data_IF_055075902284
#
_entry.id   IF_055075902284
#
_cell.length_a   1.000
_cell.length_b   1.000
_cell.length_c   1.000
_cell.angle_alpha   90.00
_cell.angle_beta   90.00
_cell.angle_gamma   90.00
#
_symmetry.space_group_name_H-M   'P 1'
#
loop_
_entity.id
_entity.type
_entity.pdbx_description
1 polymer ?
#
# COMPACT_ATOMS: atom_id res chain seq x y z
N UNK A 1 10.37 22.55 -2.27
CA UNK A 1 10.74 22.04 -3.32
C UNK A 1 8.81 21.50 -3.77
N UNK A 2 8.53 21.82 -4.54
CA UNK A 2 7.05 21.12 -4.57
C UNK A 2 7.75 19.91 -5.52
N UNK A 3 7.32 18.98 -5.06
CA UNK A 3 7.61 17.46 -5.52
C UNK A 3 6.81 16.95 -6.63
N UNK A 4 7.71 16.55 -7.84
CA UNK A 4 6.47 16.77 -9.03
C UNK A 4 5.53 15.69 -9.13
N UNK A 5 4.33 15.88 -9.28
CA UNK A 5 3.48 14.72 -9.31
C UNK A 5 3.22 14.19 -10.68
N UNK A 6 3.20 12.76 -10.98
CA UNK A 6 2.99 12.16 -12.37
C UNK A 6 1.54 12.19 -12.28
N UNK A 7 0.80 11.98 -11.38
CA UNK A 7 -0.77 11.85 -11.34
C UNK A 7 -1.55 13.29 -10.70
N UNK A 8 -2.21 13.46 -10.60
CA UNK A 8 -2.99 14.49 -10.02
C UNK A 8 -4.56 14.33 -10.51
N UNK A 9 -5.68 14.13 -9.17
CA UNK A 9 -7.11 13.89 -9.05
C UNK A 9 -7.71 14.70 -8.73
N UNK A 10 -8.33 16.10 -9.20
CA UNK A 10 -9.31 17.00 -8.00
C UNK A 10 -10.57 16.74 -8.26
N UNK A 11 -11.14 16.52 -7.28
CA UNK A 11 -12.26 17.17 -7.16
C UNK A 11 -13.33 15.72 -7.85
N UNK A 12 -13.00 14.36 -7.58
CA UNK A 12 -13.80 13.59 -8.24
C UNK A 12 -14.84 13.03 -8.52
N UNK A 13 -15.93 13.32 -8.74
CA UNK A 13 -16.93 12.51 -8.17
C UNK A 13 -17.41 11.12 -9.12
N UNK A 14 -17.86 10.49 -8.42
CA UNK A 14 -18.48 9.14 -9.08
C UNK A 14 -19.49 8.52 -8.65
N UNK A 15 -20.67 8.39 -9.42
CA UNK A 15 -21.59 7.75 -8.84
C UNK A 15 -22.61 6.59 -9.93
N UNK A 16 -22.65 5.62 -8.88
CA UNK A 16 -23.36 4.27 -9.65
C UNK A 16 -24.72 4.47 -9.29
N UNK A 17 -26.37 4.38 -10.11
CA UNK A 17 -27.24 4.32 -9.64
C UNK A 17 -27.59 5.06 -8.42
N UNK A 18 -28.05 4.27 -7.17
CA UNK A 18 -27.92 5.02 -6.20
C UNK A 18 -26.86 5.09 -5.22
N UNK A 19 -25.25 4.75 -5.54
CA UNK A 19 -24.72 4.72 -4.86
C UNK A 19 -22.96 5.51 -4.78
N UNK A 20 -22.93 6.53 -4.34
CA UNK A 20 -21.98 7.35 -4.49
C UNK A 20 -20.78 6.63 -4.00
N UNK A 21 -19.72 5.80 -5.20
CA UNK A 21 -18.77 5.44 -5.16
C UNK A 21 -17.75 6.35 -4.93
N UNK A 22 -17.41 7.86 -5.40
CA UNK A 22 -16.35 8.92 -5.12
C UNK A 22 -16.97 10.29 -4.82
N UNK A 23 -16.95 10.84 -3.97
CA UNK A 23 -17.36 11.83 -3.29
C UNK A 23 -16.22 12.97 -3.42
N UNK A 24 -15.82 13.84 -4.35
CA UNK A 24 -14.43 14.66 -4.12
C UNK A 24 -13.51 14.12 -4.02
N UNK A 25 -12.84 13.32 -4.51
CA UNK A 25 -11.48 12.72 -4.14
C UNK A 25 -10.15 13.43 -4.90
N UNK A 26 -9.42 13.48 -3.92
CA UNK A 26 -8.43 14.71 -4.22
C UNK A 26 -7.17 14.01 -4.32
N UNK A 27 -6.36 13.31 -4.70
CA UNK A 27 -5.32 12.54 -4.38
C UNK A 27 -3.90 13.29 -5.48
N UNK A 28 -2.39 13.05 -4.58
CA UNK A 28 -1.18 13.70 -5.75
C UNK A 28 -0.44 12.54 -5.44
N UNK A 29 -0.23 12.13 -6.93
CA UNK A 29 1.00 10.91 -6.83
C UNK A 29 2.54 10.94 -7.48
N UNK A 30 3.45 11.31 -6.44
CA UNK A 30 4.80 11.85 -6.76
C UNK A 30 5.55 11.30 -7.87
N UNK A 31 6.10 11.53 -8.64
CA UNK A 31 7.50 11.05 -9.74
C UNK A 31 7.66 9.96 -9.28
N UNK A 32 8.30 9.01 -9.85
CA UNK A 32 9.28 7.73 -9.09
C UNK A 32 9.02 7.22 -7.63
N UNK A 33 7.79 7.38 -7.33
CA UNK A 33 7.66 7.17 -5.71
C UNK A 33 6.36 5.55 -5.74
N UNK A 34 6.26 5.32 -4.69
CA UNK A 34 5.15 3.80 -4.58
C UNK A 34 4.16 4.63 -3.81
N UNK A 35 2.82 4.58 -4.10
CA UNK A 35 1.96 5.29 -3.32
C UNK A 35 0.57 3.98 -3.05
N UNK A 36 0.61 4.17 -1.97
CA UNK A 36 -0.29 3.01 -1.14
C UNK A 36 -1.96 3.90 -1.55
N UNK A 37 -2.90 3.17 -2.38
CA UNK A 37 -4.39 3.60 -2.21
C UNK A 37 -4.89 2.35 -1.06
N UNK A 38 -5.39 3.09 -0.09
CA UNK A 38 -5.94 2.29 0.95
C UNK A 38 -7.23 2.10 1.13
N UNK A 39 -7.98 1.35 1.41
CA UNK A 39 -9.38 1.34 2.44
C UNK A 39 -9.91 0.11 2.06
N UNK A 40 -11.01 -0.47 2.89
CA UNK A 40 -12.00 -1.28 3.28
C UNK A 40 -12.43 -1.30 1.32
N UNK A 41 -12.94 -3.13 1.20
CA UNK A 41 -14.13 -3.41 0.28
C UNK A 41 -14.67 -2.10 0.14
N UNK A 42 -15.42 -1.70 -1.37
CA UNK A 42 -16.15 -0.76 -1.78
C UNK A 42 -16.39 0.88 -1.44
N UNK A 43 -14.84 1.11 -0.51
CA UNK A 43 -14.18 1.92 -0.22
C UNK A 43 -14.18 3.33 -1.82
N UNK A 44 -14.27 2.65 -2.93
CA UNK A 44 -14.31 3.48 -3.89
C UNK A 44 -12.95 3.77 -5.29
N UNK A 45 -12.18 2.58 -4.08
CA UNK A 45 -10.68 2.74 -4.85
C UNK A 45 -10.52 1.99 -6.49
N UNK A 46 -11.57 1.16 -6.39
CA UNK A 46 -11.52 0.24 -8.16
C UNK A 46 -12.12 1.74 -8.86
N UNK A 47 -13.47 2.43 -8.46
CA UNK A 47 -13.73 3.45 -9.21
C UNK A 47 -12.55 4.49 -9.75
N UNK A 48 -12.02 4.44 -8.56
CA UNK A 48 -10.72 5.70 -8.62
C UNK A 48 -9.60 4.97 -9.84
N UNK A 49 -9.30 4.40 -9.79
CA UNK A 49 -8.59 3.30 -10.67
C UNK A 49 -9.04 2.99 -12.20
N UNK A 50 -10.41 2.85 -12.56
CA UNK A 50 -11.39 2.68 -13.40
C UNK A 50 -11.46 3.95 -14.01
N UNK A 51 -10.84 5.11 -13.20
CA UNK A 51 -11.24 6.79 -14.37
C UNK A 51 -9.84 6.83 -14.62
N UNK A 52 -8.72 6.46 -13.05
CA UNK A 52 -7.50 7.15 -14.06
C UNK A 52 -7.03 6.18 -15.32
N UNK A 53 -7.68 4.94 -14.96
CA UNK A 53 -7.39 3.63 -16.73
C UNK A 53 -8.20 4.58 -17.70
N UNK A 54 -9.39 5.56 -17.75
CA UNK A 54 -9.85 5.76 -18.45
C UNK A 54 -11.39 4.30 -18.89
N UNK A 55 -11.23 3.89 -18.41
CA UNK A 55 -12.22 2.48 -18.36
C UNK A 55 -13.79 3.24 -18.49
N UNK A 56 -14.09 4.10 -16.94
CA UNK A 56 -15.22 5.03 -16.64
C UNK A 56 -14.65 6.11 -16.58
N UNK A 57 -15.67 7.07 -16.87
CA UNK A 57 -15.48 8.78 -17.08
C UNK A 57 -16.10 9.33 -15.56
N UNK A 58 -15.62 10.42 -15.02
CA UNK A 58 -16.16 10.68 -13.98
C UNK A 58 -17.22 11.66 -14.17
N UNK A 59 -17.76 11.73 -12.86
CA UNK A 59 -19.27 12.77 -13.34
C UNK A 59 -18.90 14.25 -13.06
N UNK A 60 -18.00 14.15 -12.01
CA UNK A 60 -17.60 15.61 -12.04
C UNK A 60 -15.81 14.96 -12.00
N UNK A 61 -15.32 16.59 -11.59
CA UNK A 61 -13.54 16.65 -11.73
C UNK A 61 -12.61 16.72 -12.39
N UNK A 62 -11.66 16.40 -11.97
CA UNK A 62 -10.43 16.07 -13.43
C UNK A 62 -9.29 15.78 -12.81
N UNK A 63 -8.41 14.95 -13.97
CA UNK A 63 -7.85 13.98 -13.76
C UNK A 63 -6.43 14.21 -14.93
N UNK A 64 -5.06 14.69 -14.35
CA UNK A 64 -4.68 15.36 -14.55
C UNK A 64 -2.83 13.98 -14.89
N UNK A 65 -2.71 14.02 -15.87
CA UNK A 65 -1.05 13.02 -15.82
C UNK A 65 -0.30 13.66 -16.44
N UNK A 66 1.28 13.53 -15.60
CA UNK A 66 2.31 13.97 -15.83
C UNK A 66 2.17 15.60 -17.00
N UNK A 67 1.25 16.54 -15.67
CA UNK A 67 1.22 17.87 -15.82
C UNK A 67 0.00 18.12 -16.87
N UNK A 68 -0.41 17.60 -17.48
CA UNK A 68 -1.26 17.71 -18.40
C UNK A 68 -2.85 16.98 -18.39
N UNK A 69 -4.25 17.45 -18.86
CA UNK A 69 -5.11 16.66 -18.96
C UNK A 69 -4.88 15.40 -19.07
N UNK A 70 -5.43 14.18 -18.26
CA UNK A 70 -5.09 12.78 -18.71
C UNK A 70 -6.45 12.75 -20.18
N UNK A 71 -5.59 11.96 -21.21
CA UNK A 71 -6.15 11.89 -22.49
C UNK A 71 -6.16 10.39 -22.42
N UNK A 72 -7.07 9.49 -23.67
CA UNK A 72 -6.53 8.36 -23.85
C UNK A 72 -5.73 7.97 -24.69
N UNK A 73 -5.09 8.56 -25.12
CA UNK A 73 -3.57 8.34 -25.78
C UNK A 73 -2.70 8.07 -24.57
N UNK A 74 -2.88 8.75 -23.18
CA UNK A 74 -1.83 8.48 -22.21
C UNK A 74 -2.13 7.00 -21.49
N UNK A 75 -3.38 5.90 -21.99
CA UNK A 75 -3.12 5.02 -21.38
C UNK A 75 -2.53 3.93 -21.96
N UNK A 76 -1.48 4.24 -23.18
CA UNK A 76 -0.49 3.56 -23.57
C UNK A 76 0.84 3.63 -22.83
N UNK A 77 0.80 4.38 -21.79
CA UNK A 77 1.81 4.63 -20.86
C UNK A 77 1.40 4.58 -19.30
N UNK A 78 0.53 3.68 -19.22
CA UNK A 78 -0.36 3.19 -17.88
C UNK A 78 0.08 1.60 -18.03
N UNK A 79 0.68 1.37 -16.83
CA UNK A 79 0.43 -0.43 -17.04
C UNK A 79 -0.67 -1.08 -15.82
N UNK A 80 -1.43 -1.06 -15.94
CA UNK A 80 -2.59 -1.93 -15.39
C UNK A 80 -2.83 -3.02 -14.91
N UNK A 81 -2.34 -3.75 -13.32
CA UNK A 81 -2.82 -4.89 -13.46
C UNK A 81 -4.07 -4.95 -12.39
N UNK A 82 -5.34 -5.40 -12.72
CA UNK A 82 -6.70 -5.54 -12.03
C UNK A 82 -6.83 -6.64 -11.05
N UNK A 83 -7.44 -6.25 -10.43
CA UNK A 83 -7.90 -7.74 -9.28
C UNK A 83 -8.41 -8.55 -9.87
N UNK A 84 -9.15 -8.97 -10.64
CA UNK A 84 -9.40 -9.78 -11.55
C UNK A 84 -8.48 -10.48 -13.15
N UNK A 85 -8.41 -11.63 -13.08
CA UNK A 85 -7.71 -12.08 -14.35
C UNK A 85 -8.14 -12.07 -15.80
N UNK A 86 -7.93 -10.92 -16.69
CA UNK A 86 -8.13 -10.82 -17.89
C UNK A 86 -7.84 -11.92 -19.14
N UNK A 87 -6.66 -12.84 -18.38
CA UNK A 87 -6.27 -13.35 -19.39
C UNK A 87 -7.14 -14.45 -20.45
N UNK A 88 -7.27 -14.68 -21.39
CA UNK A 88 -8.38 -15.33 -22.16
C UNK A 88 -7.32 -16.89 -22.49
N UNK A 89 -8.20 -17.54 -21.77
CA UNK A 89 -7.95 -18.93 -21.03
C UNK A 89 -7.44 -19.88 -22.56
N UNK A 90 -8.27 -20.42 -23.62
CA UNK A 90 -7.80 -20.79 -24.62
C UNK A 90 -6.24 -19.99 -25.21
N UNK A 91 -6.11 -19.38 -25.14
CA UNK A 91 -4.70 -18.62 -25.99
C UNK A 91 -3.42 -19.57 -25.28
N UNK A 92 -2.39 -19.45 -26.23
CA UNK A 92 -0.81 -19.56 -25.34
C UNK A 92 0.06 -18.57 -24.64
N UNK A 93 0.47 -18.95 -23.38
CA UNK A 93 0.83 -17.92 -22.93
C UNK A 93 1.79 -16.85 -23.47
N UNK A 94 2.70 -17.48 -24.45
CA UNK A 94 3.31 -16.09 -25.30
C UNK A 94 2.83 -15.80 -26.47
N UNK A 95 2.11 -16.43 -26.99
CA UNK A 95 0.85 -15.89 -28.14
C UNK A 95 0.75 -14.13 -27.24
N UNK A 96 -0.06 -14.58 -26.08
CA UNK A 96 -1.36 -13.47 -25.48
C UNK A 96 -0.30 -12.55 -24.59
N UNK A 97 1.00 -13.00 -24.23
CA UNK A 97 1.90 -12.01 -23.52
C UNK A 97 2.30 -11.30 -24.50
N UNK A 98 2.60 -11.51 -25.93
CA UNK A 98 3.48 -10.42 -26.92
C UNK A 98 1.68 -10.09 -27.77
N UNK A 99 0.76 -10.25 -27.73
CA UNK A 99 -0.30 -9.77 -28.44
C UNK A 99 -0.43 -8.60 -27.66
N UNK A 100 -0.62 -8.96 -26.29
CA UNK A 100 -0.62 -7.43 -25.09
C UNK A 100 0.21 -6.88 -25.38
N UNK A 101 0.97 -6.87 -25.47
CA UNK A 101 2.40 -5.74 -25.38
C UNK A 101 2.03 -5.16 -26.91
N UNK A 102 1.53 -5.75 -28.13
CA UNK A 102 1.46 -5.21 -29.43
C UNK A 102 0.58 -3.83 -29.41
N UNK A 103 -0.84 -4.92 -28.44
CA UNK A 103 -1.70 -3.36 -28.09
C UNK A 103 -1.17 -2.53 -27.20
N UNK A 104 -0.25 -2.26 -27.05
CA UNK A 104 0.14 -1.42 -25.85
C UNK A 104 1.71 -0.47 -26.69
N UNK A 105 1.42 -0.88 -28.16
CA UNK A 105 2.16 -0.24 -28.82
C UNK A 105 3.76 -0.38 -29.18
N UNK A 106 4.46 -1.72 -28.15
CA UNK A 106 5.70 -2.66 -28.35
C UNK A 106 5.74 -2.94 -30.43
N UNK A 107 6.78 -2.95 -30.69
CA UNK A 107 7.01 -3.73 -31.94
C UNK A 107 7.36 -5.00 -31.28
N UNK A 108 6.96 -6.08 -32.34
CA UNK A 108 7.17 -7.90 -32.03
C UNK A 108 8.03 -7.86 -31.76
N UNK A 109 9.41 -7.75 -32.34
CA UNK A 109 10.50 -8.25 -32.17
C UNK A 109 10.99 -7.77 -31.04
N UNK A 110 10.85 -6.70 -30.54
CA UNK A 110 11.65 -5.89 -28.81
C UNK A 110 10.81 -6.70 -27.80
N UNK A 111 9.20 -6.69 -27.98
CA UNK A 111 8.22 -7.27 -27.10
C UNK A 111 8.94 -8.94 -27.07
N UNK A 112 9.12 -10.00 -27.90
CA UNK A 112 9.56 -10.86 -27.89
C UNK A 112 10.52 -11.13 -26.81
N UNK A 113 11.54 -10.09 -27.49
CA UNK A 113 12.81 -10.26 -26.68
C UNK A 113 12.71 -9.84 -25.42
N UNK A 114 12.47 -8.88 -24.93
CA UNK A 114 11.73 -8.65 -23.43
C UNK A 114 10.89 -9.34 -22.32
N UNK A 115 9.86 -9.97 -23.11
CA UNK A 115 9.33 -11.43 -22.98
C UNK A 115 9.92 -12.38 -22.12
N UNK A 116 10.94 -12.60 -23.23
CA UNK A 116 11.88 -14.03 -23.18
C UNK A 116 12.68 -13.37 -21.36
N UNK A 117 13.29 -12.52 -21.87
CA UNK A 117 13.92 -11.80 -19.95
C UNK A 117 13.11 -12.08 -19.03
N UNK A 118 11.38 -11.62 -19.20
CA UNK A 118 11.33 -11.45 -18.14
C UNK A 118 10.80 -13.02 -17.85
N UNK A 119 9.90 -14.07 -18.91
CA UNK A 119 9.78 -15.15 -18.25
C UNK A 119 10.57 -15.86 -18.20
N UNK A 120 12.60 -15.86 -18.28
CA UNK A 120 13.46 -16.48 -17.65
C UNK A 120 13.50 -15.85 -16.46
N UNK A 121 12.95 -14.54 -16.24
CA UNK A 121 13.10 -14.20 -14.47
C UNK A 121 12.30 -14.68 -13.38
N UNK A 122 11.32 -15.32 -13.92
CA UNK A 122 10.01 -15.66 -13.44
C UNK A 122 9.91 -16.76 -13.55
N UNK A 123 10.92 -17.98 -14.02
CA UNK A 123 10.90 -19.37 -14.28
C UNK A 123 9.31 -19.72 -15.09
N UNK A 124 8.89 -18.74 -15.99
CA UNK A 124 7.31 -18.94 -17.33
C UNK A 124 7.93 -19.44 -18.98
N UNK A 125 9.57 -19.53 -18.81
CA UNK A 125 10.01 -19.81 -20.02
C UNK A 125 9.31 -21.37 -20.69
N UNK A 126 9.22 -22.40 -19.84
CA UNK A 126 8.76 -23.51 -20.07
C UNK A 126 7.31 -23.29 -20.20
N UNK A 127 6.38 -22.52 -20.26
CA UNK A 127 4.98 -22.30 -19.93
C UNK A 127 4.80 -21.38 -21.05
N UNK A 128 5.78 -21.44 -22.33
CA UNK A 128 5.81 -20.19 -23.56
C UNK A 128 4.21 -21.10 -24.47
N UNK A 129 4.22 -21.88 -24.59
CA UNK A 129 3.59 -22.54 -25.76
C UNK A 129 2.10 -23.07 -24.58
N UNK A 130 2.41 -23.47 -23.88
CA UNK A 130 0.97 -24.00 -23.16
C UNK A 130 0.13 -23.13 -23.56
N UNK A 131 -0.96 -22.82 -22.94
CA UNK A 131 -2.44 -22.62 -22.80
C UNK A 131 -3.14 -22.03 -21.53
N UNK A 132 -2.94 -20.26 -21.39
CA UNK A 132 -3.05 -20.23 -20.54
C UNK A 132 -4.01 -20.55 -18.99
N UNK A 133 -5.63 -21.59 -19.61
CA UNK A 133 -6.14 -22.81 -18.75
C UNK A 133 -5.42 -23.56 -17.88
N UNK A 134 -3.61 -24.06 -18.19
CA UNK A 134 -2.95 -24.84 -17.99
C UNK A 134 -2.44 -24.43 -16.69
N UNK A 135 -2.21 -23.12 -16.61
CA UNK A 135 -1.61 -22.43 -15.57
C UNK A 135 -1.94 -22.57 -14.06
N UNK A 136 -1.49 -22.66 -13.08
CA UNK A 136 -1.55 -22.15 -11.59
C UNK A 136 -2.11 -20.90 -11.21
N UNK A 137 -2.71 -20.23 -10.83
CA UNK A 137 -3.00 -19.65 -10.33
C UNK A 137 -1.92 -18.50 -10.20
N UNK A 138 -0.67 -18.98 -9.07
CA UNK A 138 0.00 -18.33 -9.01
C UNK A 138 1.20 -17.59 -10.11
N UNK A 139 0.99 -18.75 -11.47
CA UNK A 139 1.63 -18.61 -12.38
C UNK A 139 0.67 -17.73 -13.44
N UNK A 140 -0.69 -17.68 -13.53
CA UNK A 140 -1.23 -16.84 -13.89
C UNK A 140 -1.06 -15.70 -13.47
N UNK A 141 -0.71 -15.43 -12.80
CA UNK A 141 -0.59 -13.81 -12.24
C UNK A 141 0.94 -13.25 -12.63
N UNK A 142 1.81 -13.96 -12.32
CA UNK A 142 3.00 -13.70 -12.90
C UNK A 142 3.20 -13.67 -14.16
N UNK A 143 1.97 -13.97 -15.17
CA UNK A 143 2.10 -13.64 -16.82
C UNK A 143 1.55 -12.32 -16.57
N UNK A 144 0.48 -12.08 -15.67
CA UNK A 144 0.27 -10.75 -15.72
C UNK A 144 0.29 -9.58 -15.67
N UNK A 145 1.59 -9.90 -14.40
CA UNK A 145 2.42 -8.57 -13.90
C UNK A 145 2.99 -8.25 -15.21
N UNK A 146 3.79 -9.51 -15.61
CA UNK A 146 5.16 -9.45 -16.87
C UNK A 146 4.33 -8.66 -17.54
N UNK A 147 2.89 -9.17 -18.31
CA UNK A 147 2.17 -8.03 -19.29
C UNK A 147 2.04 -7.00 -19.37
N UNK A 148 1.71 -6.49 -17.99
CA UNK A 148 1.78 -5.42 -17.38
C UNK A 148 2.62 -4.24 -17.03
N UNK A 149 3.73 -4.98 -16.94
CA UNK A 149 5.09 -4.30 -16.74
C UNK A 149 5.99 -4.12 -18.11
N UNK A 150 5.79 -4.94 -19.00
CA UNK A 150 6.54 -5.48 -20.40
C UNK A 150 6.77 -4.04 -21.10
N UNK A 151 5.95 -2.66 -21.26
CA UNK A 151 6.02 -2.08 -22.03
C UNK A 151 6.32 -0.94 -21.31
N UNK A 152 7.25 -0.70 -20.20
CA UNK A 152 7.60 0.35 -19.45
C UNK A 152 6.87 1.44 -19.38
N UNK A 153 5.79 1.14 -18.57
CA UNK A 153 4.72 1.97 -17.86
C UNK A 153 5.42 3.57 -17.15
N UNK A 154 5.29 4.32 -17.63
CA UNK A 154 5.48 5.20 -16.63
C UNK A 154 4.85 5.48 -15.49
N UNK A 155 3.27 4.89 -14.99
CA UNK A 155 2.54 4.79 -13.93
C UNK A 155 2.26 3.34 -14.11
N UNK A 156 2.20 2.69 -13.17
CA UNK A 156 2.04 1.12 -12.85
C UNK A 156 0.91 1.24 -11.47
N UNK A 157 -0.20 0.43 -12.00
CA UNK A 157 -1.50 0.64 -11.05
C UNK A 157 -1.45 -0.76 -11.09
N UNK A 158 -1.44 -1.37 -9.67
CA UNK A 158 -1.94 -2.66 -9.21
C UNK A 158 -2.57 -2.47 -7.95
N UNK A 159 -3.62 -3.45 -8.70
CA UNK A 159 -4.81 -3.91 -7.79
C UNK A 159 -4.68 -5.26 -7.15
N UNK A 160 -4.51 -5.03 -5.48
CA UNK A 160 -4.08 -6.46 -5.17
C UNK A 160 -3.41 -7.51 -5.67
N UNK A 161 -1.84 -6.82 -5.92
CA UNK A 161 -1.19 -7.84 -7.04
C UNK A 161 -0.28 -9.18 -6.15
N UNK A 162 -0.40 -8.73 -4.77
CA UNK A 162 0.05 -10.21 -4.24
C UNK A 162 -1.24 -10.92 -3.56
N UNK A 163 -2.30 -11.00 -3.96
CA UNK A 163 -3.39 -11.81 -4.04
C UNK A 163 -3.27 -13.00 -4.78
N UNK A 164 -3.05 -14.58 -3.79
CA UNK A 164 -2.70 -15.51 -4.17
C UNK A 164 -1.68 -16.08 -4.63
N UNK A 165 -0.44 -15.30 -4.29
CA UNK A 165 1.47 -15.44 -4.16
C UNK A 165 1.59 -16.21 -2.74
N UNK A 166 2.62 -17.21 -2.71
CA UNK A 166 2.51 -16.92 -1.53
C UNK A 166 4.27 -16.37 -1.21
N UNK A 167 4.38 -16.75 -0.27
CA UNK A 167 5.80 -15.27 0.43
C UNK A 167 6.79 -15.59 -0.52
N UNK A 168 7.52 -16.55 -1.00
CA UNK A 168 8.12 -16.79 -2.00
C UNK A 168 8.40 -15.31 -3.64
N UNK A 169 6.78 -15.59 -4.09
CA UNK A 169 6.72 -15.15 -5.03
C UNK A 169 6.38 -13.56 -4.72
N UNK A 170 6.06 -13.56 -3.39
CA UNK A 170 5.56 -11.88 -2.93
C UNK A 170 6.63 -11.25 -3.17
N UNK A 171 7.60 -11.63 -2.64
CA UNK A 171 9.52 -11.07 -2.50
C UNK A 171 9.40 -10.64 -3.80
N UNK A 172 9.79 -11.70 -4.56
CA UNK A 172 9.93 -11.61 -6.09
C UNK A 172 9.17 -10.55 -6.32
N UNK A 173 7.85 -10.30 -6.58
CA UNK A 173 7.50 -9.50 -6.88
C UNK A 173 7.34 -7.40 -6.49
N UNK A 174 7.50 -7.52 -4.85
CA UNK A 174 7.88 -6.35 -4.45
C UNK A 174 9.78 -6.06 -4.70
N UNK A 175 10.11 -7.05 -5.14
CA UNK A 175 11.78 -6.71 -5.68
C UNK A 175 11.55 -6.16 -6.89
N UNK A 176 10.75 -6.60 -7.93
CA UNK A 176 10.52 -5.86 -8.70
C UNK A 176 9.43 -4.57 -8.99
N UNK A 177 8.75 -4.34 -8.48
CA UNK A 177 8.04 -2.94 -8.29
C UNK A 177 9.07 -2.31 -7.86
N UNK A 178 10.17 -2.52 -6.21
CA UNK A 178 11.22 -1.31 -5.94
C UNK A 178 11.71 -1.44 -7.03
N UNK A 179 12.59 -2.11 -7.94
CA UNK A 179 13.29 -1.76 -9.05
C UNK A 179 13.17 -1.15 -10.22
N UNK A 180 11.52 -1.12 -10.56
CA UNK A 180 11.04 -0.39 -11.35
C UNK A 180 10.40 1.23 -10.88
N UNK A 181 10.81 1.31 -9.68
CA UNK A 181 10.51 2.38 -9.06
C UNK A 181 11.87 3.36 -8.54
N UNK A 182 12.82 2.79 -8.61
CA UNK A 182 14.46 3.05 -8.93
C UNK A 182 14.52 3.52 -10.51
N UNK A 183 14.45 2.73 -11.48
CA UNK A 183 13.97 3.58 -13.07
C UNK A 183 13.17 4.35 -13.17
N UNK A 184 12.43 5.14 -12.53
CA UNK A 184 11.39 5.89 -12.32
C UNK A 184 10.09 5.73 -13.09
N UNK A 185 9.67 4.32 -12.76
CA UNK A 185 8.14 3.99 -12.53
C UNK A 185 7.38 4.67 -11.46
N UNK A 186 6.81 5.55 -11.60
CA UNK A 186 5.78 5.67 -10.24
C UNK A 186 4.78 4.56 -10.46
N UNK A 187 3.99 4.03 -8.97
CA UNK A 187 3.48 3.08 -8.40
C UNK A 187 2.35 3.04 -7.67
N UNK A 188 0.68 3.28 -8.12
CA UNK A 188 0.23 2.93 -7.34
C UNK A 188 -0.52 1.65 -6.95
N UNK A 189 -0.55 1.09 -5.54
CA UNK A 189 -0.34 0.03 -4.81
C UNK A 189 -1.96 0.37 -3.99
N UNK A 190 -3.11 -0.85 -4.89
CA UNK A 190 -4.06 -1.01 -4.11
C UNK A 190 -3.79 -2.06 -3.41
N UNK A 191 -4.26 -1.87 -1.99
CA UNK A 191 -3.91 -2.90 -0.56
C UNK A 191 -4.80 -2.90 0.08
N UNK A 192 -5.24 -4.22 0.84
CA UNK A 192 -5.43 -4.07 2.06
C UNK A 192 -4.58 -4.48 3.16
N UNK A 193 -3.19 -5.20 2.55
CA UNK A 193 -2.44 -5.51 3.60
C UNK A 193 -1.64 -4.22 4.02
N UNK A 194 -1.69 -4.30 4.81
CA UNK A 194 -0.89 -2.96 5.50
C UNK A 194 0.42 -3.45 5.98
N UNK A 195 0.74 -4.58 6.16
CA UNK A 195 1.97 -5.03 6.12
C UNK A 195 2.97 -4.35 5.24
N UNK A 196 2.15 -5.05 3.66
CA UNK A 196 3.23 -5.09 2.27
C UNK A 196 3.09 -3.00 2.55
N UNK A 197 2.18 -2.51 3.05
CA UNK A 197 2.32 -1.21 2.87
C UNK A 197 3.34 -0.32 3.59
N UNK A 198 3.54 -0.78 4.75
CA UNK A 198 4.65 -0.52 5.55
C UNK A 198 5.96 -0.74 5.06
N UNK A 199 6.12 -1.61 4.43
CA UNK A 199 7.22 -2.43 3.64
C UNK A 199 7.85 -1.54 2.57
N UNK A 200 6.61 -1.19 1.33
CA UNK A 200 7.01 -0.46 0.38
C UNK A 200 6.52 0.60 -0.14
N UNK A 201 5.85 1.04 0.43
CA UNK A 201 4.90 2.26 -0.24
C UNK A 201 5.48 3.09 0.88
N UNK A 202 5.55 4.26 0.07
CA UNK A 202 6.43 5.71 0.67
C UNK A 202 5.21 6.94 0.62
N UNK A 203 4.32 7.06 -0.01
CA UNK A 203 3.21 7.71 0.31
C UNK A 203 1.57 6.91 0.44
N UNK A 204 0.43 7.53 1.01
CA UNK A 204 -0.09 6.46 1.16
C UNK A 204 -1.75 8.01 0.68
N UNK A 205 -2.70 7.27 0.55
CA UNK A 205 -3.83 7.71 0.54
C UNK A 205 -5.11 6.32 0.93
N UNK A 206 -5.81 7.14 2.08
CA UNK A 206 -7.07 5.82 2.72
C UNK A 206 -8.42 6.38 2.46
N UNK A 207 -9.12 6.14 1.54
CA UNK A 207 -10.45 5.95 1.37
C UNK A 207 -11.00 4.95 1.61
N UNK A 208 -12.31 5.85 2.61
CA UNK A 208 -13.53 5.28 3.06
C UNK A 208 -15.02 5.49 2.75
N UNK A 209 -15.91 5.16 2.92
CA UNK A 209 -17.49 5.45 1.86
C UNK A 209 -17.22 6.55 0.95
N UNK A 210 -16.33 6.27 -0.48
CA UNK A 210 -15.76 7.29 -0.87
C UNK A 210 -15.41 8.69 -1.09
N UNK A 211 -14.58 9.12 -0.10
CA UNK A 211 -14.22 10.06 0.24
C UNK A 211 -12.83 9.68 0.96
N UNK A 212 -11.35 10.58 0.80
CA UNK A 212 -10.60 10.70 1.35
C UNK A 212 -10.20 10.97 2.69
N UNK A 213 -9.91 10.52 3.73
CA UNK A 213 -9.70 10.55 4.98
C UNK A 213 -8.38 10.41 5.48
N UNK A 214 -7.43 10.08 4.86
CA UNK A 214 -6.04 10.47 5.37
C UNK A 214 -5.28 10.38 4.54
N UNK A 215 -4.16 11.19 3.68
CA UNK A 215 -3.25 11.17 2.74
C UNK A 215 -1.72 11.73 3.00
N UNK A 216 -0.38 11.18 2.66
CA UNK A 216 0.53 11.95 3.42
C UNK A 216 1.73 11.08 3.43
N UNK A 217 2.96 10.65 3.65
CA UNK A 217 4.16 9.80 3.88
C UNK A 217 3.53 8.87 4.80
N UNK A 218 4.17 7.47 4.54
CA UNK A 218 4.18 6.49 5.92
C UNK A 218 4.76 6.69 6.83
N UNK A 219 5.42 7.57 7.27
CA UNK A 219 6.45 8.24 8.08
C UNK A 219 5.86 9.05 8.82
N UNK A 220 5.39 10.26 8.05
CA UNK A 220 4.54 11.26 8.41
C UNK A 220 3.05 10.86 9.46
N UNK A 221 2.69 9.90 8.97
CA UNK A 221 1.23 9.82 9.09
C UNK A 221 1.80 8.51 10.53
N UNK A 222 2.48 7.78 10.41
CA UNK A 222 3.11 7.20 11.62
C UNK A 222 3.31 8.16 13.04
N UNK A 223 3.84 9.17 12.82
CA UNK A 223 4.96 10.10 13.62
C UNK A 223 3.09 10.72 13.76
N UNK A 224 2.39 10.78 13.55
CA UNK A 224 1.02 11.95 13.68
C UNK A 224 0.65 11.26 14.86
N UNK A 225 0.47 9.99 15.05
CA UNK A 225 -0.49 8.98 15.92
C UNK A 225 0.41 8.22 16.49
N UNK A 226 1.84 8.82 16.67
CA UNK A 226 2.48 8.53 18.28
C UNK A 226 1.52 8.80 19.41
N UNK A 227 1.35 8.13 20.56
CA UNK A 227 0.91 8.30 21.39
C UNK A 227 1.59 8.58 22.96
N UNK A 228 3.15 8.22 22.69
CA UNK A 228 4.30 8.28 24.15
C UNK A 228 3.54 7.56 24.55
N UNK A 229 3.31 6.05 24.55
CA UNK A 229 3.69 4.61 24.63
C UNK A 229 5.13 3.74 24.24
N UNK A 230 5.62 3.52 25.59
CA UNK A 230 6.98 3.31 25.60
C UNK A 230 6.91 1.38 26.28
N UNK A 231 7.33 0.64 25.82
CA UNK A 231 7.78 -0.63 25.92
C UNK A 231 9.31 -0.83 26.83
N UNK A 232 8.89 -1.14 27.66
CA UNK A 232 10.39 -1.47 28.99
C UNK A 232 10.68 -3.30 29.14
N UNK A 233 11.37 -3.56 28.51
CA UNK A 233 12.08 -4.76 29.21
C UNK A 233 13.12 -4.85 30.21
N UNK A 234 13.03 -5.63 31.52
CA UNK A 234 13.48 -5.61 32.74
C UNK A 234 13.59 -6.40 33.52
N UNK A 235 14.75 -6.60 34.05
CA UNK A 235 14.72 -7.56 34.85
C UNK A 235 14.32 -7.14 36.89
N UNK A 236 13.58 -7.67 37.44
CA UNK A 236 13.72 -6.91 39.08
C UNK A 236 12.17 -7.19 39.40
N UNK A 237 11.64 -6.44 40.30
CA UNK A 237 10.31 -6.49 41.07
C UNK A 237 9.51 -5.65 40.30
N UNK A 238 8.29 -5.94 39.62
CA UNK A 238 7.43 -5.52 39.03
C UNK A 238 6.95 -4.19 40.12
N UNK A 239 6.70 -4.84 41.36
CA UNK A 239 6.51 -3.16 41.97
C UNK A 239 7.31 -2.03 42.46
N UNK A 240 8.51 -2.76 42.63
CA UNK A 240 9.72 -1.94 42.49
C UNK A 240 9.96 -0.82 41.36
N UNK A 241 9.42 -1.43 40.03
CA UNK A 241 9.41 -0.83 38.88
C UNK A 241 7.97 0.33 38.92
N UNK A 242 6.96 -0.83 39.23
CA UNK A 242 5.94 0.46 38.83
C UNK A 242 5.82 1.66 40.08
N UNK A 243 6.25 1.16 41.42
CA UNK A 243 6.40 2.51 42.34
C UNK A 243 7.46 3.42 41.76
N UNK A 244 8.64 3.47 41.38
CA UNK A 244 9.90 3.78 40.40
C UNK A 244 9.06 5.16 39.44
N UNK A 245 8.27 4.40 38.65
CA UNK A 245 7.28 5.46 37.70
C UNK A 245 6.53 6.77 37.97
N UNK A 246 5.83 6.59 39.92
CA UNK A 246 5.27 7.58 39.82
C UNK A 246 4.33 7.79 39.33
N UNK A 247 4.08 9.18 39.17
CA UNK A 247 3.33 10.04 38.16
C UNK A 247 3.69 10.40 36.46
N UNK A 248 5.26 10.09 36.73
CA UNK A 248 5.56 10.45 35.48
C UNK A 248 5.09 9.76 34.00
N UNK A 249 5.00 8.16 34.95
CA UNK A 249 3.81 7.51 33.68
C UNK A 249 2.80 6.58 33.85
N UNK A 250 1.89 6.17 33.13
CA UNK A 250 0.80 5.33 32.91
C UNK A 250 0.96 3.93 32.73
N UNK A 251 1.20 2.74 33.75
CA UNK A 251 1.35 1.50 33.50
C UNK A 251 0.03 1.08 32.87
N UNK A 252 0.10 0.03 31.63
CA UNK A 252 -0.75 0.47 30.99
C UNK A 252 -1.02 -0.90 30.43
N UNK A 253 0.02 -1.71 30.72
CA UNK A 253 -0.07 -3.36 30.45
C UNK A 253 1.72 -3.85 31.23
N UNK A 254 1.68 -5.20 31.77
CA UNK A 254 2.81 -6.10 31.95
C UNK A 254 2.48 -7.05 31.96
N UNK A 255 3.12 -7.75 31.39
CA UNK A 255 3.62 -9.12 31.35
C UNK A 255 5.08 -9.91 31.74
N UNK A 256 4.96 -11.14 32.42
CA UNK A 256 7.09 -12.12 32.83
C UNK A 256 6.53 -12.85 31.80
N UNK A 257 7.92 -13.11 31.21
CA UNK A 257 7.96 -14.47 29.99
C UNK A 257 9.28 -14.45 30.43
N UNK A 258 9.83 -15.69 30.62
CA UNK A 258 11.21 -16.63 30.97
C UNK A 258 12.11 -15.65 31.64
N UNK A 259 11.75 -15.17 32.85
CA UNK A 259 12.48 -14.23 33.61
C UNK A 259 12.30 -13.17 33.31
N UNK A 260 12.31 -12.23 32.37
CA UNK A 260 11.45 -10.22 32.03
C UNK A 260 10.26 -10.17 32.14
N UNK A 261 10.64 -8.81 32.42
CA UNK A 261 9.33 -8.05 32.47
C UNK A 261 9.09 -7.70 31.22
N UNK A 262 7.93 -7.22 30.84
CA UNK A 262 7.62 -6.33 29.55
C UNK A 262 6.60 -5.53 30.15
N UNK A 263 6.80 -3.97 30.10
CA UNK A 263 6.02 -3.31 30.54
C UNK A 263 5.46 -2.00 29.67
N UNK A 264 3.86 -1.89 29.54
CA UNK A 264 3.63 -0.67 28.70
C UNK A 264 3.65 0.36 29.25
N UNK A 265 4.18 1.70 28.97
CA UNK A 265 3.68 2.38 29.69
C UNK A 265 3.64 3.88 28.98
N UNK A 266 2.59 4.56 29.64
CA UNK A 266 2.52 6.11 28.27
C UNK A 266 2.94 7.10 29.22
N UNK A 267 3.58 8.82 28.91
CA UNK A 267 4.09 9.24 29.36
C UNK A 267 3.03 9.98 29.28
N UNK A 268 3.44 10.60 30.50
CA UNK A 268 2.46 12.21 30.87
C UNK A 268 3.04 12.70 30.08
N UNK A 269 2.44 14.00 29.66
CA UNK A 269 2.38 15.47 29.35
C UNK A 269 4.23 16.18 29.64
N UNK A 270 4.78 16.40 28.19
CA UNK A 270 6.14 16.81 28.56
C UNK A 270 7.04 15.92 29.26
N UNK A 271 6.90 14.60 29.64
CA UNK A 271 7.95 13.74 29.77
C UNK A 271 8.40 13.02 29.12
N UNK A 272 10.11 13.07 29.03
CA UNK A 272 10.87 12.25 28.10
C UNK A 272 11.51 11.03 28.35
N UNK A 273 11.55 9.83 27.60
CA UNK A 273 12.18 8.68 27.67
C UNK A 273 13.19 8.55 28.53
N UNK A 274 13.93 9.47 28.26
CA UNK A 274 15.21 9.20 29.54
C UNK A 274 14.90 10.20 31.73
N UNK A 275 13.98 10.77 31.01
CA UNK A 275 13.20 10.60 33.16
C UNK A 275 12.89 9.17 32.91
N UNK A 276 12.14 8.32 32.17
CA UNK A 276 11.62 7.06 33.33
C UNK A 276 13.22 6.36 33.13
N UNK A 277 14.27 6.39 31.92
CA UNK A 277 15.23 5.42 32.16
C UNK A 277 16.18 5.87 33.63
N UNK A 278 16.09 7.53 33.92
CA UNK A 278 16.27 7.90 35.62
C UNK A 278 16.06 7.41 36.89
N UNK A 279 14.04 7.26 36.72
CA UNK A 279 13.80 6.77 37.47
C UNK A 279 13.94 5.03 37.49
N UNK A 280 13.98 4.34 36.44
CA UNK A 280 13.29 2.91 36.90
C UNK A 280 15.04 2.32 36.98
N UNK A 281 16.14 3.11 36.32
CA UNK A 281 17.60 2.12 36.28
C UNK A 281 17.92 1.81 38.07
N UNK A 282 18.04 3.05 39.06
CA UNK A 282 18.24 2.27 40.48
C UNK A 282 17.49 1.12 41.11
N UNK A 283 16.07 0.73 40.53
CA UNK A 283 15.52 -0.08 40.73
C UNK A 283 14.89 -1.22 40.23
N UNK A 284 15.65 -1.70 39.12
CA UNK A 284 15.44 -2.46 38.23
C UNK A 284 16.73 -2.55 36.96
N UNK A 285 17.13 -3.90 36.33
CA UNK A 285 17.85 -4.09 35.36
C UNK A 285 17.00 -3.78 34.17
N UNK A 286 17.30 -2.76 33.25
CA UNK A 286 16.20 -2.38 32.36
C UNK A 286 17.45 -2.99 31.10
N UNK A 287 16.78 -4.19 29.98
CA UNK A 287 17.12 -4.53 28.89
C UNK A 287 17.03 -4.19 27.78
N UNK A 288 15.78 -3.07 27.57
CA UNK A 288 15.53 -2.16 26.50
C UNK A 288 14.32 -1.43 27.26
N UNK A 289 14.52 -0.30 25.81
CA UNK A 289 13.23 0.72 26.05
C UNK A 289 13.16 0.88 24.54
N UNK A 290 12.13 0.86 24.10
CA UNK A 290 11.22 0.94 22.64
C UNK A 290 10.31 1.77 22.54
N UNK A 291 10.00 2.89 21.91
CA UNK A 291 8.97 3.32 21.66
C UNK A 291 7.77 2.67 20.70
N UNK A 292 6.76 2.64 21.38
CA UNK A 292 5.39 1.46 20.34
C UNK A 292 5.08 3.05 19.47
N UNK A 293 5.27 2.63 18.34
CA UNK A 293 5.00 3.01 16.93
C UNK A 293 3.55 2.73 16.77
N UNK A 294 2.84 2.98 16.22
CA UNK A 294 1.58 2.34 15.93
C UNK A 294 1.51 1.73 14.53
N UNK A 295 1.68 0.50 13.85
CA UNK A 295 1.36 0.14 12.81
C UNK A 295 0.14 0.81 11.97
N UNK A 296 0.55 0.77 10.56
CA UNK A 296 -0.32 1.41 9.83
C UNK A 296 -2.03 0.31 9.74
N UNK A 297 -1.65 -0.75 10.27
CA UNK A 297 -2.74 -1.23 10.18
C UNK A 297 -3.65 -1.02 11.64
N UNK A 298 -3.16 -0.68 12.53
CA UNK A 298 -3.70 0.19 13.91
C UNK A 298 -4.63 1.39 13.63
N UNK A 299 -3.56 2.35 12.56
CA UNK A 299 -4.07 3.87 11.85
C UNK A 299 -5.49 3.37 11.22
N UNK A 300 -5.31 2.86 10.13
CA UNK A 300 -5.99 2.03 9.74
C UNK A 300 -7.77 1.88 10.02
N UNK A 301 -7.77 1.14 11.20
CA UNK A 301 -8.71 0.19 12.04
C UNK A 301 -9.06 2.04 12.71
N UNK A 302 -8.36 2.36 13.44
CA UNK A 302 -8.91 3.78 13.91
C UNK A 302 -9.79 4.50 13.20
N UNK A 303 -8.87 4.70 11.85
CA UNK A 303 -9.50 5.86 11.02
C UNK A 303 -10.95 5.21 10.37
N UNK A 304 -10.98 4.31 10.29
CA UNK A 304 -12.20 3.65 9.45
C UNK A 304 -13.27 3.64 10.51
N UNK A 305 -12.92 3.05 11.70
CA UNK A 305 -14.09 3.05 12.76
C UNK A 305 -14.56 4.67 13.05
N UNK A 306 -13.78 5.74 13.41
CA UNK A 306 -14.14 6.88 13.72
C UNK A 306 -15.12 7.50 12.57
N UNK A 307 -15.03 6.98 11.63
CA UNK A 307 -15.38 7.56 10.43
C UNK A 307 -16.69 6.98 10.17
N UNK A 308 -16.91 5.50 10.45
CA UNK A 308 -18.16 5.03 10.53
C UNK A 308 -18.97 5.19 11.67
N UNK A 309 -18.98 5.81 12.67
CA UNK A 309 -19.57 6.17 14.14
C UNK A 309 -20.11 7.50 13.89
N UNK A 310 -19.38 8.42 12.75
CA UNK A 310 -19.61 9.85 12.61
C UNK A 310 -20.93 9.30 11.41
N UNK A 311 -21.04 8.68 10.31
CA UNK A 311 -22.60 8.80 9.70
C UNK A 311 -23.36 7.91 10.04
N UNK A 312 -23.07 7.34 11.50
CA UNK A 312 -24.78 6.92 11.78
C UNK A 312 -25.33 7.95 12.45
N UNK A 313 -24.24 8.76 13.29
CA UNK A 313 -24.76 9.87 13.98
C UNK A 313 -25.48 10.94 13.23
N UNK A 314 -24.72 11.02 11.89
CA UNK A 314 -25.62 11.82 11.03
C UNK A 314 -26.77 11.49 10.48
N UNK A 315 -27.14 9.89 10.52
CA UNK A 315 -28.27 9.51 9.90
C UNK A 315 -29.80 9.51 10.73
N UNK A 316 -29.33 9.61 12.08
CA UNK A 316 -30.57 9.55 13.21
C UNK A 316 -30.69 11.50 13.72
#
# INVERSE_FOLDING_TARGET
MFMKSILSVREVVKAYANHLALDKVSIEVPESSIYGLLGPNGAGKTSLIRIINQITAPDSGEVFFNGAPLKPKDVALIGYLPEERGLYKKMKVGEQALYLAQLKGMPKAKGKEKLIEWFKKFDMLPWWNKKVEELSKGMAQKVQFIITVLHEPKLLILDEPFSGFDPINTNIVKSEILRLKEAGTSVILSTHNMGSVEEICEHIALINNGKKILEGTVSDIKNQFRQGIFEITFKGNLISFTNALGTACELLDSKAINGYNYAKVKLAKGVGPNNILKAIVPHVEVQGLNEVIPSMNDIFIREVSVNSEQKTQENE
#
